data_IF_401536459191
#
_entry.id   IF_401536459191
#
_cell.length_a   1.000
_cell.length_b   1.000
_cell.length_c   1.000
_cell.angle_alpha   90.00
_cell.angle_beta   90.00
_cell.angle_gamma   90.00
#
_symmetry.space_group_name_H-M   'P 1'
#
loop_
_entity.id
_entity.type
_entity.pdbx_description
1 polymer ?
#
# COMPACT_ATOMS: atom_id res chain seq x y z
N UNK A 1 -9.45 -18.25 6.03
CA UNK A 1 -8.76 -19.09 7.47
C UNK A 1 -8.49 -17.50 8.03
N UNK A 2 -8.65 -17.27 9.29
CA UNK A 2 -7.97 -16.26 10.27
C UNK A 2 -6.55 -16.47 10.27
N UNK A 3 -5.56 -15.60 10.03
CA UNK A 3 -4.33 -16.00 10.03
C UNK A 3 -4.12 -15.17 11.80
N UNK A 4 -3.48 -16.03 12.55
CA UNK A 4 -3.55 -16.12 14.29
C UNK A 4 -2.36 -14.61 13.85
N UNK A 5 -2.62 -13.46 14.46
CA UNK A 5 -1.54 -12.25 14.42
C UNK A 5 -1.21 -12.95 15.78
N UNK A 6 0.26 -12.41 16.34
CA UNK A 6 0.79 -12.96 18.07
C UNK A 6 0.75 -11.61 18.53
N UNK A 7 0.74 -11.78 19.42
CA UNK A 7 0.74 -10.61 20.64
C UNK A 7 1.96 -9.17 20.46
N UNK A 8 2.19 -7.99 20.70
CA UNK A 8 3.65 -7.40 20.78
C UNK A 8 3.41 -7.71 21.99
N UNK A 9 5.13 -8.14 22.02
CA UNK A 9 5.68 -8.50 23.25
C UNK A 9 6.49 -7.39 24.18
N UNK A 10 6.33 -7.22 25.14
CA UNK A 10 6.98 -5.91 25.81
C UNK A 10 6.91 -4.37 25.46
N UNK A 11 5.89 -4.45 24.75
CA UNK A 11 5.50 -3.08 24.27
C UNK A 11 5.69 -1.50 25.29
N UNK A 12 6.21 -0.63 25.08
CA UNK A 12 6.27 0.25 25.93
C UNK A 12 5.01 0.89 26.98
N UNK A 13 4.05 1.03 25.90
CA UNK A 13 2.71 1.50 25.80
C UNK A 13 1.62 0.72 25.62
N UNK A 14 0.58 0.72 26.29
CA UNK A 14 -0.41 0.49 26.15
C UNK A 14 -1.32 0.78 25.26
N UNK A 15 -2.60 0.40 25.40
CA UNK A 15 -3.67 0.56 23.90
C UNK A 15 -3.22 2.18 23.34
N UNK A 16 -3.00 3.14 24.00
CA UNK A 16 -2.86 4.45 23.92
C UNK A 16 -1.35 4.70 22.92
N UNK A 17 -0.44 3.88 22.95
CA UNK A 17 0.70 3.80 22.14
C UNK A 17 0.67 4.74 21.38
N UNK A 18 -0.13 4.84 20.21
CA UNK A 18 0.08 5.60 19.24
C UNK A 18 -0.18 7.23 19.31
N UNK A 19 -0.27 7.77 20.43
CA UNK A 19 -0.45 8.81 20.84
C UNK A 19 0.89 9.48 21.39
N UNK A 20 1.59 8.46 21.99
CA UNK A 20 3.47 8.94 22.27
C UNK A 20 4.94 7.75 21.96
N UNK A 21 4.02 7.04 21.04
CA UNK A 21 5.11 6.09 20.37
C UNK A 21 5.20 6.95 19.29
N UNK A 22 7.05 5.96 18.60
CA UNK A 22 7.60 6.63 17.57
C UNK A 22 7.49 6.10 16.67
N UNK A 23 6.44 6.06 15.37
CA UNK A 23 6.01 5.27 14.03
C UNK A 23 7.08 5.63 13.03
N UNK A 24 7.94 4.76 12.60
CA UNK A 24 8.78 4.88 11.98
C UNK A 24 8.45 4.34 10.53
N UNK A 25 8.59 5.19 9.46
CA UNK A 25 8.04 4.82 8.19
C UNK A 25 9.05 3.79 7.28
N UNK A 26 8.63 3.03 6.29
CA UNK A 26 9.33 2.05 5.88
C UNK A 26 8.88 1.90 4.35
N UNK A 27 9.33 2.62 3.86
CA UNK A 27 9.05 2.45 1.53
C UNK A 27 10.17 1.32 1.55
N UNK A 28 9.16 -0.29 2.04
CA UNK A 28 9.44 -1.43 1.74
C UNK A 28 10.77 -1.53 0.29
N UNK A 29 10.67 -1.21 -1.02
CA UNK A 29 11.37 -0.86 -2.36
C UNK A 29 12.80 0.09 -2.04
N UNK A 30 13.00 0.64 -1.30
CA UNK A 30 14.49 1.25 -1.30
C UNK A 30 14.83 0.94 0.33
N UNK A 31 13.88 0.39 1.51
CA UNK A 31 14.72 -0.08 2.79
C UNK A 31 16.35 -0.82 2.79
N UNK A 32 15.82 -1.89 2.51
CA UNK A 32 16.81 -2.90 2.59
C UNK A 32 16.65 -3.81 1.19
N UNK A 33 17.60 -4.87 0.54
CA UNK A 33 17.66 -5.12 -0.60
C UNK A 33 18.47 -7.00 0.05
N UNK A 34 17.38 -7.96 0.86
CA UNK A 34 18.31 -8.98 0.68
C UNK A 34 18.25 -10.15 -0.08
N UNK A 35 17.98 -9.78 -1.59
CA UNK A 35 18.34 -10.69 -2.92
C UNK A 35 19.68 -9.99 -3.34
N UNK A 36 19.70 -8.80 -3.67
CA UNK A 36 20.76 -8.11 -4.25
C UNK A 36 20.43 -7.88 -5.69
N UNK A 37 19.05 -7.41 -5.77
CA UNK A 37 18.56 -7.18 -7.27
C UNK A 37 18.12 -6.22 -7.37
N UNK A 38 18.36 -5.20 -6.32
CA UNK A 38 18.56 -3.56 -6.49
C UNK A 38 17.06 -3.06 -5.98
N UNK A 39 16.40 -4.21 -5.30
CA UNK A 39 15.04 -3.70 -5.00
C UNK A 39 14.73 -4.21 -3.43
N UNK A 40 14.60 -3.35 -2.36
CA UNK A 40 14.35 -3.85 -0.89
C UNK A 40 13.05 -4.50 -0.67
N UNK A 41 12.86 -5.53 0.14
CA UNK A 41 11.77 -6.83 -0.03
C UNK A 41 12.06 -6.94 1.55
N UNK A 42 10.59 -7.49 2.14
CA UNK A 42 10.23 -7.97 3.47
C UNK A 42 11.48 -8.44 4.14
N UNK A 43 12.01 -9.29 3.27
CA UNK A 43 13.31 -9.99 4.21
C UNK A 43 14.23 -9.57 4.72
N UNK A 44 14.63 -7.76 3.87
CA UNK A 44 15.33 -7.25 4.17
C UNK A 44 14.73 -6.31 5.21
N UNK A 45 13.75 -5.97 5.66
CA UNK A 45 13.31 -5.47 6.71
C UNK A 45 13.65 -6.01 7.99
N UNK A 46 13.31 -7.50 7.82
CA UNK A 46 13.11 -8.15 9.33
C UNK A 46 14.66 -8.79 9.38
N UNK A 47 15.22 -8.46 8.45
CA UNK A 47 17.11 -8.25 8.73
C UNK A 47 17.28 -7.03 10.05
N UNK A 48 16.73 -6.35 9.70
CA UNK A 48 16.91 -5.09 10.03
C UNK A 48 15.96 -4.58 11.83
N UNK A 49 15.14 -5.60 11.91
CA UNK A 49 14.63 -5.28 12.88
C UNK A 49 15.12 -4.85 14.51
N UNK A 50 16.62 -5.38 13.91
CA UNK A 50 17.34 -5.18 15.57
C UNK A 50 17.47 -3.71 15.79
N UNK A 51 18.05 -3.11 14.67
CA UNK A 51 18.48 -1.66 14.18
C UNK A 51 17.11 -0.50 14.83
N UNK A 52 15.49 -1.34 14.68
CA UNK A 52 15.31 -0.57 14.77
C UNK A 52 14.54 -0.74 16.19
N UNK A 53 14.46 -1.73 17.07
CA UNK A 53 13.99 -1.96 18.19
C UNK A 53 14.69 -1.64 19.48
N UNK A 54 14.41 -1.93 20.62
CA UNK A 54 14.50 -1.25 22.02
C UNK A 54 16.34 -0.70 22.02
N UNK A 55 16.85 -1.76 20.95
CA UNK A 55 18.49 -2.01 21.60
C UNK A 55 18.86 -0.75 20.58
N UNK A 56 18.22 -0.48 19.30
CA UNK A 56 18.63 0.29 18.07
C UNK A 56 18.20 1.53 18.56
N UNK A 57 17.30 2.10 17.62
CA UNK A 57 16.16 3.15 17.11
C UNK A 57 15.27 3.60 18.54
N UNK A 58 14.66 2.44 19.22
CA UNK A 58 13.66 2.03 20.34
C UNK A 58 12.26 2.85 19.49
N UNK A 59 12.14 2.70 18.45
CA UNK A 59 10.63 2.70 17.79
C UNK A 59 9.56 1.68 18.25
N UNK A 60 8.28 2.61 18.25
CA UNK A 60 6.87 1.74 18.82
C UNK A 60 6.54 1.01 17.92
N UNK A 61 6.26 1.33 16.52
CA UNK A 61 5.94 0.58 15.33
C UNK A 61 6.52 1.48 14.34
N UNK A 62 6.19 0.00 12.92
CA UNK A 62 6.85 0.46 11.76
C UNK A 62 5.52 0.72 10.73
N UNK A 63 5.69 1.84 9.84
CA UNK A 63 4.28 2.03 9.10
C UNK A 63 5.04 1.57 7.86
N UNK A 64 4.54 0.18 7.57
CA UNK A 64 4.93 0.25 5.70
C UNK A 64 3.92 0.70 4.77
N UNK A 65 5.07 1.75 3.48
CA UNK A 65 4.33 2.09 2.77
C UNK A 65 3.47 0.70 1.83
N UNK A 66 2.55 1.10 0.84
CA UNK A 66 2.26 -0.20 0.09
C UNK A 66 3.17 -0.98 -0.23
N UNK A 67 2.28 -2.19 0.09
CA UNK A 67 3.03 -3.82 -0.40
C UNK A 67 2.27 -4.43 -0.69
N UNK A 68 1.37 -3.73 -1.74
CA UNK A 68 0.25 -4.83 -2.71
C UNK A 68 0.92 -4.86 -3.56
N UNK A 69 0.12 -5.36 -4.78
CA UNK A 69 0.14 -5.44 -5.95
C UNK A 69 0.26 -4.11 -6.55
N UNK A 70 1.04 -3.43 -7.74
CA UNK A 70 0.56 -2.53 -7.68
C UNK A 70 1.72 -2.31 -9.71
N UNK A 71 0.84 -1.87 -10.74
CA UNK A 71 1.58 -1.33 -11.58
C UNK A 71 3.37 -0.50 -11.50
N UNK A 72 2.77 -0.05 -10.23
CA UNK A 72 4.39 0.94 -9.82
C UNK A 72 3.96 2.30 -10.62
N UNK A 73 3.17 2.97 -11.06
CA UNK A 73 3.03 3.93 -11.94
C UNK A 73 2.82 5.16 -10.68
N UNK A 74 2.52 4.98 -9.63
CA UNK A 74 2.62 5.80 -8.36
C UNK A 74 2.76 5.40 -7.40
N UNK A 75 4.53 4.67 -7.28
CA UNK A 75 4.84 4.14 -6.11
C UNK A 75 4.56 3.19 -5.19
N UNK A 76 3.92 2.49 -5.63
CA UNK A 76 2.73 1.51 -4.66
C UNK A 76 1.03 2.04 -4.64
N UNK A 77 0.84 3.39 -4.82
CA UNK A 77 -0.50 3.50 -4.43
C UNK A 77 -1.54 3.31 -5.36
N UNK A 78 -1.28 3.33 -6.33
CA UNK A 78 -1.71 2.81 -7.39
C UNK A 78 -1.78 0.82 -7.46
N UNK A 79 -2.77 0.64 -6.21
CA UNK A 79 -3.29 -0.77 -6.04
C UNK A 79 -4.12 -1.23 -6.91
N UNK A 80 -3.32 -2.29 -7.41
CA UNK A 80 -4.60 -3.27 -8.03
C UNK A 80 -4.94 -5.07 -7.23
N UNK A 81 -4.46 -5.15 -6.07
CA UNK A 81 -5.33 -5.86 -5.52
C UNK A 81 -4.96 -5.80 -3.51
N UNK A 82 -5.75 -5.27 -2.99
CA UNK A 82 -5.56 -5.21 -1.52
C UNK A 82 -5.64 -6.51 -0.65
N UNK A 83 -5.58 -7.43 -1.28
CA UNK A 83 -5.71 -8.88 -0.69
C UNK A 83 -4.29 -9.70 -0.61
N UNK A 84 -3.26 -8.96 -1.34
CA UNK A 84 -2.06 -9.89 -1.66
C UNK A 84 -1.05 -9.13 -1.56
N UNK A 85 0.27 -9.58 -0.83
CA UNK A 85 1.45 -8.95 -0.70
C UNK A 85 2.09 -9.09 -2.24
N UNK A 86 2.53 -7.96 -2.77
CA UNK A 86 3.40 -7.87 -4.19
C UNK A 86 3.61 -8.53 -4.17
N UNK A 87 4.51 -10.01 -5.06
CA UNK A 87 5.56 -10.50 -5.33
C UNK A 87 7.26 -9.93 -5.19
N UNK A 88 7.52 -8.79 -5.45
CA UNK A 88 8.21 -7.82 -5.50
C UNK A 88 8.71 -8.01 -4.33
N UNK A 89 8.11 -7.82 -3.09
CA UNK A 89 8.77 -7.66 -1.92
C UNK A 89 8.64 -8.76 -1.20
N UNK A 90 7.81 -9.70 -1.60
CA UNK A 90 7.94 -11.36 -1.29
C UNK A 90 6.67 -12.03 -1.13
N UNK A 91 6.53 -12.96 0.01
CA UNK A 91 5.19 -13.65 -0.19
C UNK A 91 4.68 -13.10 1.10
N UNK A 92 2.80 -13.72 0.85
CA UNK A 92 2.24 -13.66 2.49
C UNK A 92 3.49 -14.21 3.86
N UNK A 93 3.52 -15.35 3.37
CA UNK A 93 4.37 -15.60 4.45
C UNK A 93 5.71 -15.08 4.72
N UNK A 94 6.34 -14.00 3.94
CA UNK A 94 6.96 -13.31 4.31
C UNK A 94 6.57 -12.05 5.76
N UNK A 95 5.40 -11.83 5.19
CA UNK A 95 4.36 -11.05 5.77
C UNK A 95 4.59 -11.11 7.36
N UNK A 96 3.90 -12.38 7.01
CA UNK A 96 3.36 -13.26 8.64
C UNK A 96 4.45 -12.96 9.19
N UNK A 97 5.47 -13.64 8.72
CA UNK A 97 7.25 -13.51 9.78
C UNK A 97 7.45 -12.07 10.25
N UNK A 98 7.48 -10.96 9.36
CA UNK A 98 8.08 -9.73 9.57
C UNK A 98 7.09 -9.46 10.83
N UNK A 99 5.59 -9.58 10.73
CA UNK A 99 4.84 -9.31 11.85
C UNK A 99 5.20 -10.04 13.10
N UNK A 100 5.19 -11.27 13.01
CA UNK A 100 5.80 -12.09 13.82
C UNK A 100 6.94 -11.66 14.70
N UNK A 101 7.81 -11.68 13.86
CA UNK A 101 9.78 -11.28 14.29
C UNK A 101 9.93 -9.20 14.90
N UNK A 102 8.29 -8.18 14.34
CA UNK A 102 8.52 -7.00 14.89
C UNK A 102 7.95 -7.25 16.07
N UNK A 103 6.84 -8.11 16.48
CA UNK A 103 5.69 -8.12 17.77
C UNK A 103 6.90 -8.86 18.93
N UNK A 104 7.25 -9.75 18.33
CA UNK A 104 8.13 -10.66 19.21
C UNK A 104 9.48 -9.59 19.68
N UNK A 105 9.80 -8.30 19.51
CA UNK A 105 10.64 -6.92 19.71
C UNK A 105 10.21 -5.88 19.88
N UNK A 106 8.40 -6.10 20.51
CA UNK A 106 8.08 -5.17 20.88
C UNK A 106 7.63 -4.24 19.89
N UNK A 107 7.99 -4.00 18.69
CA UNK A 107 7.30 -3.35 17.27
C UNK A 107 6.35 -3.42 17.00
N UNK A 108 5.33 -2.73 16.69
CA UNK A 108 3.92 -3.04 16.15
C UNK A 108 3.82 -2.59 14.60
N UNK A 109 3.12 -2.95 13.93
CA UNK A 109 3.04 -3.51 12.39
C UNK A 109 1.92 -2.37 12.25
N UNK A 110 1.94 -1.54 10.94
CA UNK A 110 0.74 -0.57 10.76
C UNK A 110 0.70 -0.91 9.24
N UNK A 111 -0.04 -1.03 8.53
CA UNK A 111 0.06 -1.27 7.13
C UNK A 111 -0.94 -0.02 6.05
N UNK A 112 -0.27 0.86 5.37
CA UNK A 112 -0.97 2.01 4.31
C UNK A 112 -2.33 1.16 3.69
N UNK A 113 -3.47 1.74 3.79
CA UNK A 113 -4.67 1.55 3.71
C UNK A 113 -4.79 2.05 2.52
N UNK A 114 -5.26 2.36 0.89
CA UNK A 114 -5.33 2.84 0.11
C UNK A 114 -6.70 2.73 -0.24
N UNK A 115 -7.53 3.48 -0.02
CA UNK A 115 -9.10 3.41 0.51
C UNK A 115 -9.45 4.34 -0.96
N UNK A 116 -8.68 5.52 -1.19
CA UNK A 116 -9.41 6.69 -2.20
C UNK A 116 -9.58 6.40 -3.85
N UNK A 117 -8.80 5.05 -4.06
CA UNK A 117 -8.57 4.83 -5.46
C UNK A 117 -8.20 3.52 -5.64
N UNK A 118 -8.33 2.77 -6.42
CA UNK A 118 -7.50 1.98 -7.30
C UNK A 118 -6.55 2.47 -8.44
N UNK A 119 -5.89 1.38 -8.48
CA UNK A 119 -5.13 1.22 -10.27
C UNK A 119 -6.15 1.29 -10.72
N UNK A 120 -5.83 1.43 -12.15
CA UNK A 120 -6.34 1.30 -13.45
C UNK A 120 -6.93 -0.41 -13.80
N UNK A 121 -5.64 -0.95 -13.69
CA UNK A 121 -5.23 -2.46 -13.62
C UNK A 121 -6.15 -3.44 -12.24
N UNK A 122 -6.66 -2.65 -11.59
CA UNK A 122 -7.52 -3.25 -10.80
C UNK A 122 -8.82 -3.90 -10.79
N UNK A 123 -9.18 -5.15 -10.38
CA UNK A 123 -10.27 -6.05 -11.26
C UNK A 123 -11.79 -5.62 -11.19
N UNK A 124 -11.74 -4.74 -10.10
CA UNK A 124 -12.88 -3.71 -9.56
C UNK A 124 -13.06 -2.64 -11.20
N UNK A 125 -12.17 -1.99 -11.46
CA UNK A 125 -11.91 -1.04 -12.34
C UNK A 125 -12.18 -1.48 -14.00
N UNK A 126 -11.54 -2.43 -13.92
CA UNK A 126 -11.76 -3.15 -15.28
C UNK A 126 -12.80 -3.83 -15.51
N UNK A 127 -14.08 -4.11 -14.81
CA UNK A 127 -15.31 -4.62 -14.45
C UNK A 127 -16.23 -3.14 -14.89
N UNK A 128 -16.03 -2.43 -14.08
CA UNK A 128 -16.68 -0.84 -14.03
C UNK A 128 -16.49 -0.35 -16.00
N UNK A 129 -15.49 -0.56 -15.92
CA UNK A 129 -15.10 0.05 -17.57
C UNK A 129 -15.85 -0.60 -18.39
N UNK A 130 -16.17 -2.32 -18.07
CA UNK A 130 -16.49 -2.71 -19.28
C UNK A 130 -18.44 -2.71 -19.33
N UNK A 131 -18.72 -2.08 -18.55
CA UNK A 131 -20.55 -1.81 -19.03
C UNK A 131 -20.97 -1.05 -17.72
N UNK A 132 -21.68 -0.04 -17.85
CA UNK A 132 -23.10 0.36 -16.80
C UNK A 132 -23.40 -0.78 -16.15
N UNK A 133 -24.15 -1.95 -16.69
CA UNK A 133 -24.41 -2.85 -16.03
C UNK A 133 -24.05 -3.94 -14.98
N UNK A 134 -22.72 -3.72 -15.26
CA UNK A 134 -21.53 -4.88 -14.78
C UNK A 134 -21.87 -4.21 -12.51
N UNK A 135 -21.88 -5.40 -12.11
CA UNK A 135 -21.57 -5.10 -11.00
C UNK A 135 -20.89 -4.18 -9.99
N UNK A 136 -19.57 -4.03 -10.70
CA UNK A 136 -19.25 -2.76 -9.85
C UNK A 136 -18.91 -1.38 -11.10
N UNK A 137 -20.38 -0.93 -11.47
CA UNK A 137 -20.50 -0.22 -12.41
C UNK A 137 -20.46 1.23 -11.61
N UNK A 138 -20.86 1.36 -10.69
CA UNK A 138 -21.05 2.40 -9.53
C UNK A 138 -19.72 2.51 -8.94
N UNK A 139 -18.85 1.71 -8.78
CA UNK A 139 -17.80 2.13 -7.63
C UNK A 139 -17.46 3.02 -7.99
N UNK A 140 -16.76 3.21 -8.90
CA UNK A 140 -16.35 4.39 -10.13
C UNK A 140 -17.31 5.90 -10.83
N UNK A 141 -16.52 7.04 -10.25
CA UNK A 141 -17.31 8.05 -11.35
C UNK A 141 -17.06 7.96 -12.80
N UNK A 142 -18.39 7.43 -13.34
CA UNK A 142 -17.76 8.29 -15.11
C UNK A 142 -18.46 9.26 -15.80
N UNK A 143 -18.49 10.15 -16.15
CA UNK A 143 -18.91 10.64 -17.13
C UNK A 143 -18.88 10.71 -18.54
N UNK A 144 -20.13 11.30 -19.24
CA UNK A 144 -19.88 11.46 -20.84
C UNK A 144 -19.04 12.38 -21.22
N UNK A 145 -18.67 12.58 -22.00
CA UNK A 145 -17.67 13.48 -22.28
C UNK A 145 -18.76 14.84 -23.12
N UNK A 146 -17.87 15.68 -22.33
CA UNK A 146 -18.51 17.44 -22.86
C UNK A 146 -18.66 17.43 -24.80
N UNK A 147 -18.27 17.01 -25.22
CA UNK A 147 -18.62 16.61 -26.79
C UNK A 147 -17.42 16.10 -27.28
N UNK A 148 -16.81 16.34 -28.86
CA UNK A 148 -15.42 15.73 -29.73
C UNK A 148 -14.91 16.87 -29.88
N UNK A 149 -13.14 16.90 -29.80
CA UNK A 149 -12.62 18.18 -29.90
C UNK A 149 -12.50 18.12 -31.87
N UNK A 150 -11.75 19.06 -31.82
CA UNK A 150 -11.23 18.67 -33.65
C UNK A 150 -10.69 17.85 -33.72
N UNK A 151 -9.48 17.53 -32.77
CA UNK A 151 -9.02 16.29 -33.56
C UNK A 151 -9.33 14.84 -33.41
N UNK A 152 -10.99 15.05 -32.99
CA UNK A 152 -11.48 13.30 -33.16
C UNK A 152 -11.70 13.18 -31.43
N UNK A 153 -10.83 13.48 -30.89
CA UNK A 153 -10.70 13.27 -29.07
C UNK A 153 -12.25 13.35 -28.76
N UNK A 154 -12.27 13.03 -27.66
CA UNK A 154 -13.50 13.17 -26.52
C UNK A 154 -13.21 13.75 -25.67
N UNK A 155 -13.58 14.96 -25.26
CA UNK A 155 -13.41 16.44 -24.24
C UNK A 155 -13.63 16.20 -22.71
N UNK A 156 -13.05 16.49 -22.45
CA UNK A 156 -13.14 16.40 -20.51
C UNK A 156 -14.44 17.05 -20.52
N UNK A 157 -15.43 16.05 -19.48
CA UNK A 157 -16.45 16.58 -18.94
C UNK A 157 -16.92 17.64 -18.43
N UNK A 158 -16.02 17.92 -18.00
CA UNK A 158 -15.30 19.68 -16.90
C UNK A 158 -13.76 19.68 -17.00
N UNK A 159 -13.02 20.85 -16.81
CA UNK A 159 -12.08 21.58 -16.97
C UNK A 159 -11.19 21.17 -15.33
N UNK A 160 -11.63 20.37 -14.70
CA UNK A 160 -11.18 19.84 -13.39
C UNK A 160 -9.54 19.38 -13.86
N UNK A 161 -8.78 19.78 -12.95
CA UNK A 161 -7.79 19.13 -13.05
C UNK A 161 -6.99 18.26 -12.12
N UNK A 162 -6.36 17.33 -12.27
CA UNK A 162 -5.57 16.25 -10.96
C UNK A 162 -4.68 16.58 -10.01
N UNK A 163 -4.59 16.11 -9.00
CA UNK A 163 -3.83 17.08 -8.26
C UNK A 163 -2.39 17.44 -8.26
N UNK A 164 -2.00 16.49 -9.28
CA UNK A 164 -0.58 16.03 -10.26
C UNK A 164 0.23 17.34 -11.14
N UNK A 165 -1.30 17.69 -11.77
CA UNK A 165 -1.56 18.31 -13.37
C UNK A 165 -2.26 17.65 -14.37
N UNK A 166 -2.20 18.45 -15.24
CA UNK A 166 -3.37 17.55 -16.37
C UNK A 166 -4.71 17.74 -16.44
N UNK A 167 -5.10 16.58 -17.15
CA UNK A 167 -6.70 16.82 -17.12
C UNK A 167 -7.24 15.78 -16.16
N UNK A 168 -8.16 15.98 -15.53
CA UNK A 168 -8.84 15.45 -14.44
C UNK A 168 -9.69 14.13 -14.62
N UNK A 169 -9.82 14.06 -16.15
CA UNK A 169 -10.82 13.54 -16.52
C UNK A 169 -10.23 12.72 -17.70
#
# INVERSE_FOLDING_TARGET
MSRHVPPVQGARFGDDWWQRGVIYQVYARSFADSGGDGVGDLAGIIDHLDHLGPDGLGIDAIWLSPIYPSPGLDLGYDVSDHERVDPLFGSEDDFDRLVAEAHRRGIRVVLDLVMNHTSDAHRWFESSRAGRDGPHAEWYLWRDPAGIGADGQPLPPKNETQLFGGAGW
#
